data_IF_652716248555
#
_entry.id   IF_652716248555
#
_cell.length_a   1.000
_cell.length_b   1.000
_cell.length_c   1.000
_cell.angle_alpha   90.00
_cell.angle_beta   90.00
_cell.angle_gamma   90.00
#
_symmetry.space_group_name_H-M   'P 1'
#
loop_
_entity.id
_entity.type
_entity.pdbx_description
1 polymer ?
#
# COMPACT_ATOMS: atom_id res chain seq x y z
N UNK A 1 -5.76 21.36 -5.02
CA UNK A 1 -5.75 19.83 -5.30
C UNK A 1 -4.83 19.11 -3.84
N UNK A 2 -5.13 17.65 -3.77
CA UNK A 2 -4.58 17.26 -2.78
C UNK A 2 -2.82 16.98 -3.23
N UNK A 3 -2.41 17.07 -1.93
CA UNK A 3 -0.50 17.28 -1.78
C UNK A 3 -0.07 15.82 -2.15
N UNK A 4 -0.78 14.72 -1.86
CA UNK A 4 -0.62 13.33 -1.80
C UNK A 4 -2.58 12.34 -2.56
N UNK A 5 -2.16 11.64 -3.74
CA UNK A 5 -3.11 11.07 -4.24
C UNK A 5 -2.49 9.58 -4.22
N UNK A 6 -3.93 8.65 -4.05
CA UNK A 6 -3.80 7.36 -3.71
C UNK A 6 -4.84 6.56 -4.44
N UNK A 7 -4.77 5.38 -5.44
CA UNK A 7 -5.33 4.72 -5.98
C UNK A 7 -5.41 3.52 -5.83
N UNK A 8 -6.73 3.07 -5.80
CA UNK A 8 -6.70 1.06 -5.95
C UNK A 8 -6.95 0.87 -7.04
N UNK A 9 -6.19 -0.35 -6.94
CA UNK A 9 -6.24 -1.34 -8.40
C UNK A 9 -6.41 -2.69 -7.75
N UNK A 10 -7.69 -3.27 -8.44
CA UNK A 10 -7.38 -5.25 -8.02
C UNK A 10 -6.34 -5.68 -8.49
N UNK A 11 -5.48 -6.78 -8.33
CA UNK A 11 -4.72 -6.89 -8.65
C UNK A 11 -4.24 -8.60 -7.99
N UNK A 12 -3.41 -9.18 -8.26
CA UNK A 12 -2.64 -10.68 -7.72
C UNK A 12 -1.43 -10.63 -7.61
N UNK A 13 -0.89 -11.49 -6.49
CA UNK A 13 0.23 -11.85 -6.42
C UNK A 13 1.09 -12.86 -7.86
N UNK A 14 2.10 -13.31 -8.15
CA UNK A 14 2.32 -14.13 -9.16
C UNK A 14 1.96 -15.83 -8.86
N UNK A 15 1.71 -16.00 -7.41
CA UNK A 15 1.51 -16.99 -7.33
C UNK A 15 0.19 -17.10 -6.96
N UNK A 16 -0.77 -16.10 -7.66
CA UNK A 16 -2.38 -16.02 -7.78
C UNK A 16 -3.55 -15.32 -6.38
N UNK A 17 -1.98 -15.44 -4.97
CA UNK A 17 -3.26 -14.59 -3.82
C UNK A 17 -3.48 -13.08 -4.34
N UNK A 18 -4.87 -12.87 -4.46
CA UNK A 18 -5.85 -11.82 -4.44
C UNK A 18 -5.10 -10.64 -3.26
N UNK A 19 -5.27 -9.14 -3.90
CA UNK A 19 -4.42 -8.05 -3.47
C UNK A 19 -5.11 -7.21 -3.84
N UNK A 20 -4.62 -5.81 -3.14
CA UNK A 20 -5.36 -4.51 -3.68
C UNK A 20 -4.22 -3.76 -3.85
N UNK A 21 -4.01 -3.48 -4.69
CA UNK A 21 -2.41 -2.41 -5.32
C UNK A 21 -3.03 -1.06 -4.71
N UNK A 22 -2.55 -0.36 -3.85
CA UNK A 22 -2.58 1.04 -3.33
C UNK A 22 -1.67 1.67 -3.73
N UNK A 23 -1.93 2.39 -4.63
CA UNK A 23 -0.39 3.10 -5.43
C UNK A 23 -0.31 4.67 -4.91
N UNK A 24 0.43 5.14 -4.29
CA UNK A 24 1.01 6.11 -3.65
C UNK A 24 1.90 7.14 -5.15
N UNK A 25 0.55 8.55 -4.71
CA UNK A 25 1.58 9.46 -5.68
C UNK A 25 2.04 11.04 -4.79
N UNK A 26 2.59 11.38 -5.02
CA UNK A 26 3.25 12.94 -4.28
C UNK A 26 3.05 13.32 -5.54
N UNK A 27 1.70 14.69 -5.78
CA UNK A 27 1.35 15.86 -6.72
C UNK A 27 2.15 16.81 -6.51
N UNK A 28 2.81 17.74 -5.46
CA UNK A 28 3.28 18.55 -5.16
C UNK A 28 4.17 18.95 -6.56
N UNK A 29 4.45 19.75 -7.06
CA UNK A 29 5.69 20.48 -8.16
C UNK A 29 6.50 20.13 -7.58
N UNK A 30 7.05 20.47 -6.57
CA UNK A 30 8.52 20.12 -6.18
C UNK A 30 8.43 18.58 -5.23
N UNK A 31 7.43 17.82 -5.49
CA UNK A 31 7.92 16.20 -5.31
C UNK A 31 8.06 16.44 -3.13
N UNK A 32 7.44 17.56 -2.64
CA UNK A 32 7.76 17.94 -0.96
C UNK A 32 6.23 17.64 -0.44
N UNK A 33 6.11 16.90 0.49
CA UNK A 33 5.02 16.90 1.76
C UNK A 33 5.71 16.95 2.96
N UNK A 34 4.60 17.66 3.62
CA UNK A 34 4.63 18.13 4.66
C UNK A 34 3.64 17.33 6.01
N UNK A 35 3.84 16.94 7.01
CA UNK A 35 3.03 16.01 7.97
C UNK A 35 1.88 16.69 7.70
N UNK A 36 1.41 17.64 8.05
CA UNK A 36 0.17 18.34 7.95
C UNK A 36 -0.43 18.01 7.08
N UNK A 37 -0.40 17.32 5.28
CA UNK A 37 -0.98 16.86 4.20
C UNK A 37 -1.33 15.15 5.01
N UNK A 38 -1.07 14.70 6.47
CA UNK A 38 -1.76 13.85 6.55
C UNK A 38 -3.14 13.81 6.91
N UNK A 39 -3.43 15.34 7.39
CA UNK A 39 -4.41 15.66 8.19
C UNK A 39 -5.60 15.31 6.67
N UNK A 40 -6.85 14.78 6.78
CA UNK A 40 -7.75 14.50 6.40
C UNK A 40 -7.96 13.38 4.82
N UNK A 41 -6.19 12.97 4.55
CA UNK A 41 -5.67 11.85 3.55
C UNK A 41 -6.70 10.54 4.06
N UNK A 42 -7.69 10.40 3.03
CA UNK A 42 -8.51 8.71 3.66
C UNK A 42 -7.83 8.04 2.23
N UNK A 43 -8.20 6.96 2.70
CA UNK A 43 -7.94 5.36 1.68
C UNK A 43 -9.38 5.79 0.63
N UNK A 44 -9.23 5.28 -0.20
CA UNK A 44 -10.19 4.92 -1.64
C UNK A 44 -11.58 4.48 -0.46
N UNK A 45 -13.12 4.79 -0.92
CA UNK A 45 -13.77 4.26 -0.39
C UNK A 45 -14.57 2.50 -0.59
N UNK A 46 -13.78 2.29 -2.12
CA UNK A 46 -14.38 0.74 -2.11
C UNK A 46 -12.95 -0.17 -1.96
N UNK A 47 -12.44 -0.03 -0.89
CA UNK A 47 -11.42 -0.75 0.15
C UNK A 47 -11.52 -2.16 0.22
N UNK A 48 -11.41 -3.07 -0.32
CA UNK A 48 -12.00 -4.76 0.54
C UNK A 48 -11.06 -4.97 1.22
N UNK A 49 -11.35 -5.08 2.79
CA UNK A 49 -10.60 -5.25 3.66
C UNK A 49 -10.56 -6.95 4.10
N UNK A 50 -11.55 -7.67 2.96
CA UNK A 50 -11.34 -9.11 3.14
C UNK A 50 -10.06 -10.11 2.15
N UNK A 51 -9.48 -8.71 1.83
CA UNK A 51 -8.67 -8.94 0.93
C UNK A 51 -7.09 -8.66 1.09
N UNK A 52 -5.71 -8.73 0.92
CA UNK A 52 -4.91 -7.92 0.80
C UNK A 52 -4.49 -6.80 0.62
N UNK A 53 -3.60 -5.56 1.27
CA UNK A 53 -3.34 -4.65 0.12
C UNK A 53 -1.91 -4.29 0.43
N UNK A 54 -1.09 -4.34 -1.09
CA UNK A 54 -0.08 -3.30 -1.12
C UNK A 54 0.00 -2.18 -1.32
N UNK A 55 0.64 -1.09 -0.51
CA UNK A 55 1.33 0.19 -0.83
C UNK A 55 2.68 -0.31 -1.49
N UNK A 56 2.45 0.73 -2.92
CA UNK A 56 3.56 1.22 -3.56
C UNK A 56 3.80 2.47 -4.19
N UNK A 57 5.06 3.51 -3.80
CA UNK A 57 5.01 4.33 -4.15
C UNK A 57 6.00 5.27 -3.89
N UNK A 58 6.44 6.48 -4.47
CA UNK A 58 7.68 7.14 -3.60
C UNK A 58 7.06 8.23 -2.56
N UNK A 59 7.64 8.12 -1.04
CA UNK A 59 6.75 8.37 0.31
C UNK A 59 7.52 8.18 1.12
N UNK A 60 7.62 9.14 1.92
CA UNK A 60 8.31 9.50 3.79
C UNK A 60 8.21 8.37 4.28
N UNK A 61 8.28 8.19 4.91
CA UNK A 61 8.72 6.81 5.97
C UNK A 61 7.31 7.20 7.06
N UNK A 62 7.06 8.26 7.13
CA UNK A 62 6.35 8.64 8.30
C UNK A 62 4.56 8.30 7.76
N UNK A 63 4.45 8.62 5.79
CA UNK A 63 3.34 8.57 5.01
C UNK A 63 2.94 6.97 4.82
N UNK A 64 4.12 6.37 4.66
CA UNK A 64 3.79 4.89 5.00
C UNK A 64 3.62 4.13 6.26
N UNK A 65 3.91 4.50 7.32
CA UNK A 65 3.30 4.17 8.61
C UNK A 65 2.15 4.46 9.14
N UNK A 66 1.30 5.52 8.57
CA UNK A 66 0.17 6.03 8.54
C UNK A 66 -0.65 5.63 7.49
N UNK A 67 -0.02 5.19 6.20
CA UNK A 67 -1.19 4.19 5.32
C UNK A 67 -0.71 2.68 6.06
N UNK A 68 -0.15 2.03 6.48
CA UNK A 68 -0.01 0.93 7.09
C UNK A 68 -1.13 0.79 8.02
N UNK A 69 -1.04 2.10 8.72
CA UNK A 69 -2.36 1.49 10.21
C UNK A 69 -3.88 2.12 9.74
N UNK A 70 -3.81 2.86 8.84
CA UNK A 70 -5.02 2.93 7.67
C UNK A 70 -5.71 1.66 7.23
N UNK A 71 -4.66 1.33 6.42
CA UNK A 71 -5.14 -0.54 5.85
C UNK A 71 -5.36 -1.45 6.81
N UNK A 72 -4.90 -1.46 8.25
CA UNK A 72 -4.50 -2.27 9.27
C UNK A 72 -6.12 -3.23 9.03
N UNK A 73 -7.00 -2.54 8.72
CA UNK A 73 -8.42 -4.28 9.14
C UNK A 73 -8.08 -4.72 7.87
N UNK A 74 -7.28 -4.83 6.90
CA UNK A 74 -6.91 -5.60 5.52
C UNK A 74 -6.40 -6.73 5.96
N UNK A 75 -6.77 -8.42 5.14
CA UNK A 75 -6.26 -9.28 5.34
C UNK A 75 -4.61 -9.42 6.19
N UNK A 76 -4.06 -8.59 5.09
CA UNK A 76 -2.54 -8.41 5.24
C UNK A 76 -2.19 -6.93 4.30
N UNK A 77 -1.39 -6.55 5.07
CA UNK A 77 -0.87 -5.62 4.37
C UNK A 77 1.02 -5.80 3.86
N UNK A 78 1.25 -5.34 3.35
CA UNK A 78 2.57 -5.35 2.34
C UNK A 78 2.87 -4.31 1.83
N UNK A 79 4.44 -3.87 1.98
CA UNK A 79 4.78 -2.79 1.54
C UNK A 79 5.92 -3.56 0.49
N UNK A 80 5.42 -2.60 -0.99
CA UNK A 80 6.47 -2.62 -1.95
C UNK A 80 7.76 -2.49 -1.94
N UNK A 81 8.66 -3.58 -2.27
CA UNK A 81 10.39 -2.90 -2.50
C UNK A 81 10.80 -3.57 -3.46
N UNK A 82 10.95 -2.35 -4.68
CA UNK A 82 11.40 -3.07 -6.18
C UNK A 82 12.55 -3.59 -6.36
N UNK A 83 13.56 -3.79 -4.82
CA UNK A 83 14.51 -4.56 -4.97
C UNK A 83 14.33 -6.10 -4.97
N UNK A 84 13.13 -6.37 -4.50
CA UNK A 84 12.78 -7.45 -4.33
C UNK A 84 12.02 -8.22 -5.30
N UNK A 85 11.21 -7.09 -6.12
CA UNK A 85 10.53 -7.61 -6.84
C UNK A 85 9.08 -7.58 -6.39
N UNK A 86 9.02 -7.58 -4.96
CA UNK A 86 7.62 -7.80 -4.35
C UNK A 86 7.16 -7.40 -2.81
N UNK A 87 6.05 -7.17 -2.41
CA UNK A 87 5.57 -6.54 -1.17
C UNK A 87 6.12 -7.41 -0.30
N UNK A 88 7.06 -6.92 0.85
CA UNK A 88 7.29 -7.36 2.12
C UNK A 88 5.84 -7.27 2.95
N UNK A 89 5.35 -8.19 3.69
CA UNK A 89 4.52 -8.52 4.60
C UNK A 89 4.72 -7.43 5.59
N UNK A 90 3.87 -6.38 6.52
CA UNK A 90 4.63 -5.97 7.53
C UNK A 90 3.55 -6.20 8.81
N UNK A 91 2.03 -6.40 8.61
CA UNK A 91 0.73 -6.93 9.40
C UNK A 91 -0.07 -8.11 8.46
N UNK A 92 -0.24 -8.87 9.23
CA UNK A 92 -1.42 -10.01 8.75
C UNK A 92 -2.38 -10.71 9.80
N UNK A 93 -3.86 -10.37 9.69
CA UNK A 93 -4.71 -11.42 10.51
C UNK A 93 -4.79 -12.45 10.14
N UNK A 94 -4.21 -13.22 8.90
CA UNK A 94 -4.13 -14.51 7.98
C UNK A 94 -2.70 -15.27 8.45
N UNK A 95 -3.22 -16.50 8.48
CA UNK A 95 -2.14 -17.48 8.86
C UNK A 95 -1.54 -18.07 7.41
N UNK A 96 -2.48 -17.38 6.04
CA UNK A 96 -1.85 -17.96 4.89
C UNK A 96 -0.83 -17.09 4.28
N UNK A 97 -0.10 -16.09 5.37
CA UNK A 97 0.90 -15.44 5.23
C UNK A 97 1.73 -14.43 6.48
N UNK A 98 2.97 -14.43 6.42
CA UNK A 98 3.58 -14.12 7.48
C UNK A 98 4.21 -13.20 7.36
N UNK A 99 4.47 -12.44 8.80
CA UNK A 99 5.27 -10.98 8.73
C UNK A 99 6.94 -11.28 8.64
N UNK A 100 7.08 -10.23 7.07
CA UNK A 100 8.47 -10.69 6.92
C UNK A 100 8.77 -11.21 5.41
N UNK A 101 7.60 -12.13 5.01
CA UNK A 101 7.58 -13.16 3.90
C UNK A 101 7.35 -11.88 2.41
N UNK A 102 8.24 -12.19 1.82
CA UNK A 102 7.90 -11.47 0.67
C UNK A 102 7.47 -12.09 -0.71
N UNK A 103 5.88 -11.77 -0.86
CA UNK A 103 5.30 -11.69 -2.04
C UNK A 103 5.44 -11.60 -3.43
N UNK A 104 5.91 -12.21 -3.97
CA UNK A 104 6.51 -12.11 -5.81
C UNK A 104 5.43 -11.45 -6.58
N UNK A 105 5.24 -10.01 -6.83
CA UNK A 105 4.67 -9.71 -7.58
C UNK A 105 4.90 -8.65 -8.85
N UNK A 106 3.67 -8.45 -10.02
CA UNK A 106 3.85 -7.82 -11.16
C UNK A 106 3.43 -6.33 -10.89
N UNK A 107 3.97 -5.24 -11.60
CA UNK A 107 3.13 -4.13 -11.00
C UNK A 107 2.04 -3.69 -11.93
N UNK A 108 1.02 -3.13 -11.51
CA UNK A 108 -0.50 -2.96 -12.21
C UNK A 108 -0.04 -2.21 -13.06
N UNK A 109 -0.16 -2.25 -14.29
CA UNK A 109 -0.28 -1.15 -15.98
C UNK A 109 -0.57 0.09 -15.59
#
# INVERSE_FOLDING_TARGET
MSAIELKLIPHQTQDGLAYQHLRLQITTQDGIITPADLKGLKLPEDVQYSQGIVIEGRGAIWLYAYLVHECHPAAWVGCYDPRLDGAVVVATHKHEVAIGQVLKLNLPS
#
